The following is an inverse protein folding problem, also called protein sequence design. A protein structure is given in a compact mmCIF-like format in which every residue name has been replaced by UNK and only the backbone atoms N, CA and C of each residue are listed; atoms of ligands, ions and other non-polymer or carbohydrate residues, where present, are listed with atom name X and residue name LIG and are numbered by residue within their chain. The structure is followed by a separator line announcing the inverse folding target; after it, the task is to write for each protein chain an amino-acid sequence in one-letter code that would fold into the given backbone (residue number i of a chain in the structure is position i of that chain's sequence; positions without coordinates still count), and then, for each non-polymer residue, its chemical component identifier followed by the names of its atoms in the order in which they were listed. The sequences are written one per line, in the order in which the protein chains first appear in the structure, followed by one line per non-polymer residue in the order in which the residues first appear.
data_IF_306124958501
#
_entry.id   IF_306124958501
#
_cell.length_a   1.000
_cell.length_b   1.000
_cell.length_c   1.000
_cell.angle_alpha   90.00
_cell.angle_beta   90.00
_cell.angle_gamma   90.00
#
_symmetry.space_group_name_H-M   'P 1'
#
loop_
_entity.id
_entity.type
_entity.pdbx_description
1 polymer ?
#
# COMPACT_ATOMS: atom_id res chain seq x y z
N UNK A 1 7.42 -11.22 -19.53
CA UNK A 1 7.25 -10.93 -18.59
C UNK A 1 6.11 -10.13 -17.81
N UNK A 2 5.07 -10.49 -17.03
CA UNK A 2 4.43 -9.54 -16.33
C UNK A 2 5.17 -7.96 -15.61
N UNK A 3 4.53 -7.24 -15.47
CA UNK A 3 5.12 -5.92 -14.80
C UNK A 3 4.26 -6.12 -13.53
N UNK A 4 4.56 -5.94 -12.15
CA UNK A 4 3.86 -5.57 -11.35
C UNK A 4 3.20 -3.95 -11.16
N UNK A 5 2.06 -3.91 -11.13
CA UNK A 5 1.37 -2.95 -10.74
C UNK A 5 1.12 -2.37 -9.40
N UNK A 6 1.95 -1.32 -8.86
CA UNK A 6 1.72 -1.15 -7.65
C UNK A 6 1.41 0.51 -7.52
N UNK A 7 0.58 0.41 -6.26
CA UNK A 7 -0.38 1.92 -5.74
C UNK A 7 0.63 2.16 -4.25
N UNK A 8 0.56 3.73 -4.17
CA UNK A 8 0.93 3.78 -3.24
C UNK A 8 0.19 5.02 -2.50
N UNK A 9 0.47 5.05 -1.32
CA UNK A 9 -0.90 5.66 -0.42
C UNK A 9 -0.08 6.34 0.96
N UNK A 10 0.23 6.94 1.20
CA UNK A 10 0.62 8.05 2.03
C UNK A 10 0.45 9.45 2.34
N UNK A 11 0.01 10.04 3.56
CA UNK A 11 -0.48 11.24 3.87
C UNK A 11 1.18 12.39 3.97
N UNK A 12 2.16 12.02 4.20
CA UNK A 12 3.53 12.01 3.73
C UNK A 12 3.80 12.81 2.88
N UNK A 13 4.02 13.39 1.80
CA UNK A 13 4.22 13.57 0.32
C UNK A 13 5.68 13.21 0.29
N UNK A 14 6.95 13.68 1.13
CA UNK A 14 8.09 13.43 1.22
C UNK A 14 8.39 11.62 1.04
N UNK A 15 7.51 11.14 2.00
CA UNK A 15 7.52 9.29 1.88
C UNK A 15 7.23 9.12 0.58
N UNK A 16 5.89 9.37 0.37
CA UNK A 16 5.01 9.06 -1.16
C UNK A 16 6.10 9.54 -2.41
N UNK A 17 6.53 10.49 -2.24
CA UNK A 17 7.74 10.76 -3.37
C UNK A 17 8.64 9.88 -3.45
N UNK A 18 9.32 9.38 -2.16
CA UNK A 18 10.40 8.61 -1.98
C UNK A 18 10.03 7.20 -2.57
N UNK A 19 8.57 6.47 -1.77
CA UNK A 19 8.45 5.09 -2.44
C UNK A 19 8.45 5.42 -4.07
N UNK A 20 7.47 6.27 -4.83
CA UNK A 20 7.93 6.67 -5.77
C UNK A 20 8.93 6.29 -6.84
N UNK A 21 10.01 7.30 -6.26
CA UNK A 21 11.29 7.16 -6.98
C UNK A 21 12.26 5.17 -6.76
N UNK A 22 11.90 4.89 -5.48
CA UNK A 22 12.29 3.53 -5.65
C UNK A 22 12.17 2.80 -6.43
N UNK A 23 10.54 2.59 -6.40
CA UNK A 23 10.02 1.75 -7.55
C UNK A 23 10.10 2.37 -8.81
N UNK A 24 10.25 3.31 -9.22
CA UNK A 24 10.07 3.42 -10.58
C UNK A 24 11.59 3.27 -11.16
N UNK A 25 12.32 3.40 -10.39
CA UNK A 25 13.93 2.34 -11.06
C UNK A 25 13.99 1.21 -10.96
N UNK A 26 12.72 0.39 -10.34
CA UNK A 26 13.18 -1.03 -10.57
C UNK A 26 12.07 -1.59 -11.74
N UNK A 27 13.03 -2.48 -12.61
CA UNK A 27 12.78 -3.31 -14.06
C UNK A 27 11.66 -3.64 -13.63
N UNK A 28 10.39 -4.20 -14.07
CA UNK A 28 9.12 -4.82 -13.93
C UNK A 28 8.25 -4.42 -13.11
N UNK A 29 8.53 -2.84 -12.28
CA UNK A 29 7.82 -2.59 -11.84
C UNK A 29 7.10 -0.83 -12.21
N UNK A 30 5.59 -0.78 -11.92
CA UNK A 30 5.54 -0.03 -12.13
C UNK A 30 4.43 0.62 -11.71
N UNK A 31 4.44 1.78 -11.05
CA UNK A 31 3.73 2.83 -10.12
C UNK A 31 2.40 2.83 -10.82
N UNK A 32 0.97 2.58 -10.61
CA UNK A 32 -0.03 3.18 -11.30
C UNK A 32 -1.17 4.25 -10.50
N UNK A 33 -0.50 4.58 -9.47
CA UNK A 33 -1.23 5.43 -8.31
C UNK A 33 -0.79 5.55 -7.39
N UNK A 34 -0.98 7.43 -6.61
CA UNK A 34 -0.35 7.52 -5.47
C UNK A 34 -1.15 8.29 -4.95
N UNK A 35 -1.82 8.53 -4.02
CA UNK A 35 -3.33 8.79 -2.92
C UNK A 35 -2.45 9.46 -1.64
N UNK A 36 -2.56 10.51 -0.91
CA UNK A 36 -2.28 11.11 0.36
C UNK A 36 -2.96 11.31 1.41
N UNK A 37 -4.45 10.66 1.37
CA UNK A 37 -5.53 10.22 2.32
C UNK A 37 -5.95 8.72 1.93
N UNK A 38 -6.96 8.77 2.90
CA UNK A 38 -7.55 7.11 2.22
C UNK A 38 -8.81 6.98 1.20
N UNK A 39 -9.29 8.26 1.68
CA UNK A 39 -11.11 8.57 0.60
C UNK A 39 -10.30 8.21 -1.24
N UNK A 40 -9.06 9.02 -1.03
CA UNK A 40 -8.55 8.69 -2.29
C UNK A 40 -8.11 7.83 -2.76
N UNK A 41 -7.17 7.34 -1.60
CA UNK A 41 -6.85 5.87 -1.95
C UNK A 41 -7.33 4.97 -2.45
N UNK A 42 -8.98 4.71 -2.09
CA UNK A 42 -9.88 3.71 -1.67
C UNK A 42 -10.32 4.12 -3.60
N UNK A 43 -10.49 5.52 -4.28
CA UNK A 43 -10.83 5.70 -5.59
C UNK A 43 -9.75 5.05 -6.39
N UNK A 44 -8.70 5.44 -6.08
CA UNK A 44 -7.82 5.31 -7.08
C UNK A 44 -7.60 3.74 -7.03
N UNK A 45 -7.44 3.16 -5.64
CA UNK A 45 -7.08 1.65 -5.92
C UNK A 45 -8.23 0.46 -6.65
N UNK A 46 -9.59 1.18 -6.31
CA UNK A 46 -10.43 0.56 -7.19
C UNK A 46 -10.47 0.45 -9.00
N UNK A 47 -9.89 1.98 -9.29
CA UNK A 47 -10.16 2.52 -10.73
C UNK A 47 -8.70 1.64 -10.92
N UNK A 48 -7.50 1.74 -10.73
CA UNK A 48 -6.23 0.95 -11.56
C UNK A 48 -6.10 -0.38 -11.09
N UNK A 49 -6.78 -0.91 -10.16
CA UNK A 49 -6.52 -2.31 -9.99
C UNK A 49 -5.41 -3.02 -9.63
N UNK A 50 -4.64 -2.51 -8.30
CA UNK A 50 -3.24 -3.03 -8.60
C UNK A 50 -3.10 -4.52 -8.07
N UNK A 51 -1.66 -4.63 -8.21
CA UNK A 51 -1.22 -6.23 -7.89
C UNK A 51 -0.86 -5.89 -6.65
N UNK A 52 -0.53 -4.96 -5.93
CA UNK A 52 0.14 -4.64 -4.38
C UNK A 52 -0.50 -3.47 -4.79
N UNK A 53 -0.50 -2.86 -2.90
CA UNK A 53 -0.83 -1.23 -2.68
C UNK A 53 0.32 -1.24 -1.30
N UNK A 54 0.91 -0.33 -1.32
CA UNK A 54 1.80 -0.15 -0.38
C UNK A 54 1.10 1.44 0.26
N UNK A 55 0.91 0.83 1.49
CA UNK A 55 -0.31 1.59 1.79
C UNK A 55 0.61 2.52 3.39
N UNK A 56 0.01 3.28 4.16
CA UNK A 56 -0.04 4.00 5.75
C UNK A 56 -1.09 3.68 6.12
N UNK A 57 -0.91 3.03 7.64
CA UNK A 57 -2.14 2.71 8.68
C UNK A 57 -2.95 4.03 8.67
N UNK A 58 -2.24 5.02 9.02
CA UNK A 58 -2.30 6.07 9.47
C UNK A 58 -2.76 7.36 8.39
N UNK A 59 -3.91 7.16 7.93
CA UNK A 59 -4.30 9.04 6.95
C UNK A 59 -5.10 9.29 7.12
N UNK A 60 -5.15 10.71 6.74
CA UNK A 60 -7.01 11.88 7.21
C UNK A 60 -7.71 11.07 6.15
N UNK A 61 -9.03 11.32 7.09
CA UNK A 61 -10.46 11.09 5.82
C UNK A 61 -10.71 9.53 6.22
N UNK A 62 -9.66 8.71 6.01
CA UNK A 62 -9.94 7.04 6.47
C UNK A 62 -8.93 6.49 6.55
N UNK A 63 -8.65 6.05 7.21
CA UNK A 63 -7.35 5.31 7.34
C UNK A 63 -7.11 3.96 6.76
N UNK A 64 -5.81 3.40 6.47
CA UNK A 64 -5.31 2.52 6.04
C UNK A 64 -5.87 1.06 5.93
N UNK A 65 -5.87 0.73 6.99
CA UNK A 65 -6.90 -0.59 7.52
C UNK A 65 -8.30 -0.50 6.88
N UNK A 66 -8.93 0.43 7.12
CA UNK A 66 -10.52 0.65 6.69
C UNK A 66 -10.29 1.21 4.99
N UNK A 67 -9.43 1.36 4.55
CA UNK A 67 -9.45 1.09 3.26
C UNK A 67 -9.23 0.05 2.64
N UNK A 68 -8.04 -1.14 3.25
CA UNK A 68 -7.85 -2.48 3.20
C UNK A 68 -9.27 -2.82 3.61
N UNK A 69 -9.98 -2.90 4.51
CA UNK A 69 -11.13 -3.63 4.21
C UNK A 69 -12.12 -3.25 3.59
N UNK A 70 -12.97 -2.18 2.68
CA UNK A 70 -13.20 -1.61 2.23
C UNK A 70 -13.06 -2.39 0.65
N UNK A 71 -11.96 -2.43 0.38
CA UNK A 71 -11.44 -3.11 -0.81
C UNK A 71 -11.68 -4.49 -1.00
N UNK A 72 -11.32 -5.17 0.29
CA UNK A 72 -11.71 -6.50 0.10
C UNK A 72 -12.84 -7.39 0.15
N UNK A 73 -13.90 -6.04 0.73
CA UNK A 73 -15.38 -6.57 0.71
C UNK A 73 -16.37 -5.80 -0.41
N UNK A 74 -15.38 -5.20 -1.52
CA UNK A 74 -15.79 -4.90 -2.59
C UNK A 74 -15.68 -6.01 -3.68
N UNK A 75 -17.20 -6.34 -3.74
CA UNK A 75 -17.33 -7.62 -4.89
C UNK A 75 -17.41 -7.47 -6.55
N UNK A 76 -17.36 -6.31 -6.92
CA UNK A 76 -17.13 -5.59 -8.63
C UNK A 76 -15.69 -5.70 -8.71
N UNK A 77 -14.87 -5.88 -7.82
CA UNK A 77 -13.51 -6.13 -8.08
C UNK A 77 -12.93 -7.47 -8.87
N UNK A 78 -12.42 -7.85 -9.90
CA UNK A 78 -12.43 -9.51 -9.90
C UNK A 78 -10.87 -9.76 -9.12
N UNK A 79 -10.56 -8.97 -8.98
CA UNK A 79 -8.99 -9.69 -7.87
C UNK A 79 -9.13 -8.44 -7.11
N UNK A 80 -8.41 -8.86 -6.08
CA UNK A 80 -8.46 -7.90 -4.92
C UNK A 80 -6.55 -8.17 -4.58
N UNK A 81 -5.81 -6.73 -4.60
CA UNK A 81 -4.24 -7.16 -4.36
C UNK A 81 -4.02 -7.16 -3.00
N UNK A 82 -2.76 -7.78 -3.10
CA UNK A 82 -1.78 -7.79 -1.78
C UNK A 82 -1.57 -6.53 -1.26
N UNK A 83 -1.83 -6.47 -0.10
CA UNK A 83 -1.67 -5.05 0.87
C UNK A 83 -0.29 -5.20 1.82
N UNK A 84 0.56 -4.53 1.48
CA UNK A 84 1.38 -3.68 2.21
C UNK A 84 1.37 -2.82 3.40
N UNK A 85 1.67 -2.86 4.57
CA UNK A 85 0.78 -1.36 5.16
C UNK A 85 2.86 -1.09 5.60
N UNK A 86 2.87 0.38 5.72
CA UNK A 86 4.26 0.73 5.78
C UNK A 86 3.99 2.32 6.65
N UNK A 87 4.30 1.95 8.05
CA UNK A 87 3.93 2.70 9.05
C UNK A 87 4.83 3.12 9.86
N UNK A 88 4.83 4.36 10.60
CA UNK A 88 5.60 4.53 11.81
C UNK A 88 5.16 3.92 13.36
N UNK A 89 3.43 3.49 12.81
CA UNK A 89 2.81 2.97 13.78
C UNK A 89 3.39 1.68 14.50
N UNK A 90 4.05 1.47 15.84
CA UNK A 90 4.78 0.41 16.31
C UNK A 90 3.73 -0.66 17.17
N UNK A 91 2.79 -0.09 17.54
CA UNK A 91 1.52 -0.44 18.18
C UNK A 91 1.14 -2.22 17.65
N UNK A 92 1.81 -3.24 18.72
CA UNK A 92 1.24 -4.56 18.03
C UNK A 92 -0.10 -4.42 17.93
N UNK A 93 -1.26 -4.04 18.86
CA UNK A 93 -2.38 -4.00 18.27
C UNK A 93 -2.86 -3.58 16.72
N UNK A 94 -1.74 -2.06 16.54
CA UNK A 94 -2.23 -1.89 14.83
C UNK A 94 -1.65 -3.28 14.01
N UNK A 95 -0.21 -3.77 14.57
CA UNK A 95 0.13 -4.80 13.63
C UNK A 95 -0.73 -5.75 13.45
N UNK A 96 -1.61 -6.26 14.51
CA UNK A 96 -2.46 -7.85 14.33
C UNK A 96 -3.77 -6.90 13.86
N UNK A 97 -4.35 -6.08 14.09
CA UNK A 97 -5.35 -5.91 13.55
C UNK A 97 -4.91 -5.55 11.74
N UNK A 98 -3.80 -5.29 10.82
CA UNK A 98 -3.49 -5.63 10.05
C UNK A 98 -3.66 -6.75 9.59
N UNK A 99 -2.78 -7.68 9.83
CA UNK A 99 -2.83 -9.20 9.34
C UNK A 99 -4.26 -9.97 9.82
N UNK A 100 -4.88 -9.20 10.67
CA UNK A 100 -6.08 -10.06 11.02
C UNK A 100 -6.98 -9.73 9.44
N UNK A 101 -6.81 -8.80 9.07
CA UNK A 101 -7.88 -7.65 8.31
C UNK A 101 -7.24 -8.00 6.75
N UNK A 102 -6.24 -8.50 6.51
CA UNK A 102 -5.90 -9.21 5.52
C UNK A 102 -4.98 -8.66 4.74
N UNK A 103 -3.78 -7.72 5.61
CA UNK A 103 -2.31 -6.87 5.18
C UNK A 103 -1.59 -8.27 4.61
N UNK A 104 -0.73 -8.39 3.79
CA UNK A 104 0.01 -9.85 3.59
C UNK A 104 1.67 -9.39 3.91
N UNK A 105 1.48 -7.83 4.18
CA UNK A 105 3.07 -7.80 5.04
C UNK A 105 3.09 -6.24 5.95
N UNK A 106 4.01 -6.52 6.66
CA UNK A 106 4.16 -4.93 7.38
C UNK A 106 5.63 -4.59 7.18
N UNK A 107 5.98 -2.78 7.49
CA UNK A 107 6.89 -2.68 7.15
C UNK A 107 7.65 -1.39 7.90
N UNK A 108 7.74 -1.08 8.72
CA UNK A 108 7.76 -0.40 9.85
C UNK A 108 9.13 0.83 9.22
N UNK A 109 7.99 2.09 9.26
CA UNK A 109 9.40 3.17 9.08
C UNK A 109 10.23 3.72 10.37
N UNK A 110 11.68 4.03 10.01
CA UNK A 110 12.23 4.12 8.43
C UNK A 110 12.21 3.24 7.94
N UNK A 111 12.12 2.77 6.20
CA UNK A 111 12.54 2.00 5.97
C UNK A 111 13.65 2.20 5.39
N UNK A 112 14.34 1.53 4.06
CA UNK A 112 15.18 1.37 3.11
C UNK A 112 14.62 0.55 1.92
N UNK A 113 15.49 1.03 0.80
CA UNK A 113 14.89 0.62 -0.87
C UNK A 113 15.41 -0.86 -0.35
N UNK A 114 16.09 -2.05 0.43
CA UNK A 114 16.07 -3.16 -0.17
C UNK A 114 14.81 -3.97 0.68
N UNK A 115 14.43 -3.33 1.69
CA UNK A 115 13.51 -3.88 3.03
C UNK A 115 11.85 -3.66 1.85
N UNK A 116 11.89 -3.05 1.30
CA UNK A 116 10.57 -2.46 -0.03
C UNK A 116 10.97 -3.55 -1.12
N UNK A 117 11.39 -3.30 -1.44
CA UNK A 117 12.36 -4.57 -2.80
C UNK A 117 11.78 -6.05 -2.51
N UNK A 118 12.58 -6.11 -0.96
CA UNK A 118 12.18 -7.50 -0.55
C UNK A 118 11.00 -8.21 0.04
N UNK A 119 9.76 -6.74 0.55
CA UNK A 119 8.61 -7.71 0.47
C UNK A 119 7.65 -7.73 -0.71
N UNK A 120 8.15 -6.75 -1.80
CA UNK A 120 7.48 -6.35 -3.11
C UNK A 120 7.34 -7.83 -3.77
N UNK A 121 8.80 -8.88 -3.82
CA UNK A 121 9.20 -9.69 -4.56
C UNK A 121 8.51 -11.02 -3.96
N UNK A 122 8.84 -10.84 -2.59
CA UNK A 122 7.80 -12.13 -1.86
C UNK A 122 6.58 -12.26 -2.28
#
# INVERSE_FOLDING_TARGET
MAELSIAIADDNRQTLNLLGEILEKEDGIHVVGKADNGEDAYNMIVRTNPDIVLMDVIMPRLDGISVMEKIKNNTQMKNHPSFIMVTAASSQDVTEDAFRLGANYYIMKPFNRDVILDKIRR
#
